data_IF_108522581041
#
_entry.id   IF_108522581041
#
_cell.length_a   1.000
_cell.length_b   1.000
_cell.length_c   1.000
_cell.angle_alpha   90.00
_cell.angle_beta   90.00
_cell.angle_gamma   90.00
#
_symmetry.space_group_name_H-M   'P 1'
#
loop_
_entity.id
_entity.type
_entity.pdbx_description
1 polymer ?
#
# COMPACT_ATOMS: atom_id res chain seq x y z
N UNK A 1 -42.21 16.69 28.93
CA UNK A 1 -42.89 17.11 27.85
C UNK A 1 -42.87 17.76 26.43
N UNK A 2 -40.81 18.05 27.08
CA UNK A 2 -39.79 18.82 26.31
C UNK A 2 -39.12 18.38 24.95
N UNK A 3 -39.92 17.09 25.04
CA UNK A 3 -39.00 16.79 23.90
C UNK A 3 -39.72 16.75 22.32
N UNK A 4 -40.86 16.49 22.77
CA UNK A 4 -41.54 16.67 20.94
C UNK A 4 -41.91 17.61 20.70
N UNK A 5 -42.20 18.76 21.64
CA UNK A 5 -41.87 20.29 21.52
C UNK A 5 -40.41 20.68 20.47
N UNK A 6 -39.26 20.11 20.87
CA UNK A 6 -38.18 20.84 20.57
C UNK A 6 -37.99 20.14 18.54
N UNK A 7 -38.18 18.39 19.05
CA UNK A 7 -38.38 17.72 17.66
C UNK A 7 -39.01 18.70 16.67
N UNK A 8 -40.44 18.94 16.69
CA UNK A 8 -41.41 19.57 15.75
C UNK A 8 -40.90 20.82 15.69
N UNK A 9 -40.22 21.70 16.54
CA UNK A 9 -39.33 23.18 16.55
C UNK A 9 -38.38 23.04 15.82
N UNK A 10 -37.39 21.64 15.41
CA UNK A 10 -36.55 21.58 14.28
C UNK A 10 -36.94 21.42 12.94
N UNK A 11 -38.31 20.63 13.20
CA UNK A 11 -38.89 20.03 11.59
C UNK A 11 -39.29 21.33 11.04
N UNK A 12 -39.90 22.21 11.97
CA UNK A 12 -40.25 23.65 11.56
C UNK A 12 -39.44 24.34 11.34
N UNK A 13 -38.19 24.41 11.65
CA UNK A 13 -36.52 25.39 11.15
C UNK A 13 -36.07 24.64 10.58
N UNK A 14 -36.51 23.75 9.41
CA UNK A 14 -35.86 23.31 8.40
C UNK A 14 -35.75 23.89 6.99
N UNK A 15 -34.77 24.14 6.79
CA UNK A 15 -34.45 25.24 5.75
C UNK A 15 -33.70 23.81 4.53
N UNK A 16 -34.27 24.69 3.03
CA UNK A 16 -33.57 24.10 2.08
C UNK A 16 -32.35 23.56 2.01
N UNK A 17 -30.74 24.62 2.88
CA UNK A 17 -29.92 24.07 2.82
C UNK A 17 -29.65 22.89 3.69
N UNK A 18 -30.13 22.57 4.92
CA UNK A 18 -30.04 21.08 5.72
C UNK A 18 -30.47 19.96 4.70
N UNK A 19 -31.57 20.03 3.87
CA UNK A 19 -31.46 18.97 2.66
C UNK A 19 -30.65 18.92 2.23
N UNK A 20 -29.65 19.81 1.42
CA UNK A 20 -28.38 19.78 0.51
C UNK A 20 -27.47 19.06 1.73
N UNK A 21 -27.33 19.96 2.72
CA UNK A 21 -26.55 18.95 3.98
C UNK A 21 -26.76 17.68 3.80
N UNK A 22 -27.56 16.96 4.17
CA UNK A 22 -27.73 15.49 4.69
C UNK A 22 -27.74 14.91 2.74
N UNK A 23 -28.00 15.47 1.78
CA UNK A 23 -27.84 15.21 0.38
C UNK A 23 -25.95 14.79 -0.14
N UNK A 24 -25.28 15.93 0.39
CA UNK A 24 -23.91 16.60 0.67
C UNK A 24 -23.04 15.04 1.18
N UNK A 25 -23.63 15.07 2.60
CA UNK A 25 -22.79 13.65 3.46
C UNK A 25 -23.28 12.23 2.78
N UNK A 26 -24.39 11.92 2.29
CA UNK A 26 -24.43 10.41 1.62
C UNK A 26 -23.89 10.68 0.44
N UNK A 27 -23.46 11.74 -0.43
CA UNK A 27 -22.30 11.12 -1.49
C UNK A 27 -20.95 11.32 -0.98
N UNK A 28 -20.75 11.62 -0.10
CA UNK A 28 -19.35 11.80 0.55
C UNK A 28 -18.94 10.38 0.90
N UNK A 29 -20.10 10.24 1.90
CA UNK A 29 -19.58 8.66 2.86
C UNK A 29 -19.80 7.56 1.12
N UNK A 30 -20.62 7.61 0.43
CA UNK A 30 -20.81 6.32 -0.84
C UNK A 30 -19.66 6.76 -1.05
N UNK A 31 -18.66 7.68 -1.35
CA UNK A 31 -17.50 8.15 -2.39
C UNK A 31 -16.34 7.30 -2.04
N UNK A 32 -16.16 7.61 -0.05
CA UNK A 32 -15.68 6.47 0.83
C UNK A 32 -15.60 5.37 0.84
N UNK A 33 -17.18 4.69 0.44
CA UNK A 33 -17.00 3.54 0.81
C UNK A 33 -16.89 2.97 -0.77
N UNK A 34 -16.95 3.51 -1.89
CA UNK A 34 -16.61 2.98 -3.42
C UNK A 34 -15.22 3.23 -3.35
N UNK A 35 -14.38 4.08 -2.85
CA UNK A 35 -13.15 4.26 -2.54
C UNK A 35 -11.99 2.90 -1.89
N UNK A 36 -13.18 2.47 -0.60
CA UNK A 36 -12.38 1.90 0.15
C UNK A 36 -12.41 -0.41 -0.72
N UNK A 37 -13.57 0.16 -1.57
CA UNK A 37 -13.81 -0.96 -2.09
C UNK A 37 -13.03 -2.03 -3.53
N UNK A 38 -12.18 -0.77 -3.57
CA UNK A 38 -11.90 -1.14 -5.19
C UNK A 38 -10.38 -0.24 -5.00
N UNK A 39 -8.91 -0.40 -4.82
CA UNK A 39 -7.80 0.19 -4.61
C UNK A 39 -7.01 -0.21 -6.27
N UNK A 40 -7.77 0.44 -7.38
CA UNK A 40 -7.11 1.06 -8.49
C UNK A 40 -6.99 1.92 -8.52
N UNK A 41 -5.36 2.64 -8.41
CA UNK A 41 -4.97 4.06 -8.52
C UNK A 41 -5.63 4.91 -9.35
N UNK A 42 -5.97 4.63 -10.54
CA UNK A 42 -6.91 5.77 -11.62
C UNK A 42 -7.95 5.71 -11.09
N UNK A 43 -8.79 4.69 -10.24
CA UNK A 43 -10.19 4.86 -9.61
C UNK A 43 -10.39 5.99 -8.42
N UNK A 44 -8.61 5.15 -7.43
CA UNK A 44 -8.73 6.17 -6.75
C UNK A 44 -8.17 7.81 -6.59
N UNK A 45 -7.02 8.24 -7.99
CA UNK A 45 -7.10 9.44 -7.92
C UNK A 45 -8.79 10.33 -8.42
N UNK A 46 -9.85 9.77 -9.12
CA UNK A 46 -10.97 10.40 -9.37
C UNK A 46 -11.41 10.62 -8.44
N UNK A 47 -11.63 9.80 -7.45
CA UNK A 47 -12.00 9.82 -6.37
C UNK A 47 -11.37 11.18 -5.22
N UNK A 48 -10.50 10.86 -5.78
CA UNK A 48 -9.30 11.78 -4.52
C UNK A 48 -9.69 13.32 -5.10
N UNK A 49 -10.21 13.70 -6.71
CA UNK A 49 -10.57 14.89 -7.26
C UNK A 49 -11.72 14.86 -6.69
N UNK A 50 -12.94 14.46 -7.02
CA UNK A 50 -14.28 14.34 -6.25
C UNK A 50 -14.00 14.89 -5.08
N UNK A 51 -13.70 14.05 -4.17
CA UNK A 51 -13.21 14.81 -2.77
C UNK A 51 -13.19 16.38 -2.37
N UNK A 52 -11.64 16.28 -3.24
CA UNK A 52 -11.46 17.96 -3.37
C UNK A 52 -12.17 18.80 -3.88
N UNK A 53 -12.75 18.43 -5.07
CA UNK A 53 -13.99 19.55 -5.47
C UNK A 53 -14.90 19.69 -4.31
N UNK A 54 -15.58 18.48 -3.59
CA UNK A 54 -16.54 19.12 -2.60
C UNK A 54 -15.62 19.68 -1.18
N UNK A 55 -14.88 19.65 -1.21
CA UNK A 55 -14.50 19.69 0.07
C UNK A 55 -14.19 21.46 -0.30
N UNK A 56 -13.54 21.92 -1.41
CA UNK A 56 -13.86 23.43 -1.85
C UNK A 56 -15.35 24.06 -1.90
N UNK A 57 -16.30 23.44 -2.49
CA UNK A 57 -17.56 23.55 -2.38
C UNK A 57 -18.22 23.84 -0.77
N UNK A 58 -18.00 23.03 -0.04
CA UNK A 58 -18.06 22.92 1.40
C UNK A 58 -17.59 24.50 2.27
N UNK A 59 -15.90 24.63 1.56
CA UNK A 59 -15.39 25.54 2.39
C UNK A 59 -16.15 26.96 1.50
N UNK A 60 -16.66 27.40 0.51
CA UNK A 60 -17.40 28.30 0.39
C UNK A 60 -18.59 28.38 0.36
N UNK A 61 -19.48 27.31 0.88
CA UNK A 61 -20.87 27.56 1.70
C UNK A 61 -21.24 27.26 3.21
N UNK A 62 -18.92 27.52 3.85
CA UNK A 62 -19.39 27.49 4.99
C UNK A 62 -20.15 27.77 5.93
N UNK A 63 -20.88 28.89 5.78
CA UNK A 63 -21.98 29.90 6.58
C UNK A 63 -23.34 29.20 6.76
N UNK A 64 -23.70 28.63 5.78
CA UNK A 64 -24.76 28.05 4.76
C UNK A 64 -24.86 26.53 5.18
N UNK A 65 -23.76 25.78 5.67
CA UNK A 65 -23.11 24.74 6.17
C UNK A 65 -22.43 24.31 7.25
N UNK A 66 -22.85 24.59 8.43
CA UNK A 66 -21.85 24.94 9.56
C UNK A 66 -21.40 22.94 9.80
N UNK A 67 -22.73 22.26 9.97
CA UNK A 67 -22.75 20.47 9.88
C UNK A 67 -21.34 20.28 9.36
N UNK A 68 -21.47 20.16 8.09
CA UNK A 68 -20.87 19.46 7.04
C UNK A 68 -19.49 20.49 6.84
N UNK A 69 -18.75 21.51 7.35
CA UNK A 69 -17.77 22.08 7.18
C UNK A 69 -17.42 21.61 8.42
N UNK A 70 -18.01 21.43 9.50
CA UNK A 70 -17.24 21.12 10.74
C UNK A 70 -16.86 19.50 10.31
N UNK A 71 -17.59 18.80 9.93
CA UNK A 71 -17.52 17.32 9.46
C UNK A 71 -16.23 17.27 8.16
N UNK A 72 -16.35 18.28 7.38
CA UNK A 72 -15.30 18.01 6.35
C UNK A 72 -13.66 18.34 6.88
N UNK A 73 -13.42 19.24 8.20
CA UNK A 73 -12.50 19.91 8.52
C UNK A 73 -11.95 18.42 9.80
N UNK A 74 -13.11 17.48 10.40
CA UNK A 74 -12.59 16.40 10.83
C UNK A 74 -12.17 15.35 10.34
N UNK A 75 -13.00 14.95 8.84
CA UNK A 75 -12.31 14.34 8.05
C UNK A 75 -11.09 14.49 7.27
N UNK A 76 -10.58 15.67 6.64
CA UNK A 76 -9.07 16.65 6.63
C UNK A 76 -8.12 16.02 7.51
N UNK A 77 -8.66 16.13 8.56
CA UNK A 77 -7.75 16.02 9.75
C UNK A 77 -7.40 14.61 10.10
N UNK A 78 -8.48 13.36 10.28
CA UNK A 78 -8.62 11.67 9.88
C UNK A 78 -7.77 11.76 8.74
N UNK A 79 -8.04 11.99 7.61
CA UNK A 79 -6.85 11.68 6.69
C UNK A 79 -6.21 11.73 6.58
N UNK A 80 -5.11 13.04 6.84
CA UNK A 80 -4.09 13.11 6.98
C UNK A 80 -3.29 12.26 7.49
N UNK A 81 -4.21 11.88 8.99
CA UNK A 81 -3.51 10.52 10.32
C UNK A 81 -3.28 9.19 9.51
N UNK A 82 -4.53 8.86 9.11
CA UNK A 82 -4.45 7.65 8.04
C UNK A 82 -3.58 7.78 7.19
N UNK A 83 -3.26 8.93 6.00
CA UNK A 83 -2.16 8.98 5.30
C UNK A 83 -0.64 8.99 6.07
N UNK A 84 -0.40 9.98 6.63
CA UNK A 84 1.02 9.17 7.78
C UNK A 84 0.75 8.08 7.98
N UNK A 85 0.23 7.58 8.44
CA UNK A 85 0.15 5.87 9.34
C UNK A 85 0.67 5.18 7.87
N UNK A 86 -0.69 5.16 6.93
CA UNK A 86 -0.10 4.27 6.18
C UNK A 86 0.92 4.32 5.03
N UNK A 87 1.21 5.17 5.08
CA UNK A 87 2.81 5.54 4.29
C UNK A 87 3.93 5.36 5.52
N UNK A 88 3.63 5.62 6.96
CA UNK A 88 5.02 5.23 7.84
C UNK A 88 5.86 3.98 7.39
N UNK A 89 4.82 2.83 6.95
CA UNK A 89 6.01 1.83 6.62
C UNK A 89 6.87 1.93 6.03
N UNK A 90 6.33 2.91 4.59
CA UNK A 90 7.46 2.82 3.14
C UNK A 90 8.59 4.07 3.79
N UNK A 91 8.09 4.91 4.34
CA UNK A 91 9.19 5.58 4.95
C UNK A 91 9.80 4.68 5.54
N UNK A 92 9.62 4.35 6.82
CA UNK A 92 11.03 3.19 7.57
C UNK A 92 11.41 2.48 6.35
N UNK A 93 10.77 1.71 5.85
CA UNK A 93 11.60 0.95 4.62
C UNK A 93 12.27 1.84 3.66
N UNK A 94 11.92 2.73 3.31
CA UNK A 94 13.05 3.57 2.44
C UNK A 94 14.05 4.24 3.14
N UNK A 95 14.08 4.43 4.34
CA UNK A 95 14.98 5.13 5.37
C UNK A 95 16.06 3.72 5.69
N UNK A 96 15.62 2.32 6.08
CA UNK A 96 16.30 1.13 5.90
C UNK A 96 16.94 0.77 4.75
N UNK A 97 16.50 1.15 3.32
CA UNK A 97 16.84 0.73 2.03
C UNK A 97 18.06 1.86 2.38
N UNK A 98 18.18 3.27 2.30
CA UNK A 98 19.19 4.13 2.01
C UNK A 98 20.46 3.88 2.85
N UNK A 99 20.21 3.52 4.75
CA UNK A 99 20.94 3.14 5.71
C UNK A 99 21.66 1.78 5.22
N UNK A 100 20.93 0.99 4.53
CA UNK A 100 21.60 -0.37 4.02
C UNK A 100 22.37 -0.47 2.32
N UNK A 101 21.62 0.71 2.04
CA UNK A 101 22.52 0.60 0.67
C UNK A 101 23.56 1.87 1.47
N UNK A 102 23.57 2.30 2.06
CA UNK A 102 25.48 3.06 2.71
C UNK A 102 26.44 1.89 2.89
N UNK A 103 25.73 0.34 3.43
CA UNK A 103 26.53 -0.50 3.91
C UNK A 103 26.86 -1.77 3.11
N UNK A 104 26.33 -1.47 1.71
CA UNK A 104 26.27 -2.63 0.69
C UNK A 104 27.32 -2.46 -0.18
N UNK A 105 27.69 -1.01 -0.05
CA UNK A 105 28.73 -0.92 -1.24
C UNK A 105 30.36 -1.54 -0.73
N UNK A 106 30.41 -1.85 0.43
CA UNK A 106 31.51 -2.93 0.86
C UNK A 106 31.59 -4.09 0.59
N UNK A 107 32.18 -5.17 0.28
CA UNK A 107 32.31 -6.32 -0.19
C UNK A 107 31.87 -7.23 -0.74
N UNK A 108 30.70 -7.21 -2.25
CA UNK A 108 30.60 -8.21 -3.23
C UNK A 108 31.57 -7.46 -4.56
N UNK A 109 32.50 -7.49 -4.12
CA UNK A 109 33.52 -7.13 -5.25
C UNK A 109 33.41 -9.32 -5.88
N UNK A 110 32.22 -9.75 -6.34
CA UNK A 110 32.39 -10.62 -7.05
C UNK A 110 34.03 -10.96 -7.88
N UNK A 111 34.73 -11.62 -6.92
CA UNK A 111 36.09 -11.37 -7.38
C UNK A 111 35.68 -12.28 -8.67
N UNK A 112 36.30 -12.16 -9.74
CA UNK A 112 36.12 -12.62 -10.85
C UNK A 112 36.83 -13.69 -11.28
N UNK A 113 36.74 -14.75 -10.56
CA UNK A 113 37.06 -16.41 -10.34
C UNK A 113 36.13 -17.08 -10.36
N UNK A 114 35.31 -17.35 -10.55
CA UNK A 114 34.15 -18.52 -10.85
C UNK A 114 34.87 -18.60 -12.57
N UNK A 115 35.32 -20.16 -12.82
CA UNK A 115 35.47 -20.41 -13.76
C UNK A 115 34.34 -20.78 -15.14
N UNK A 116 34.42 -20.43 -16.27
CA UNK A 116 33.28 -20.68 -16.75
C UNK A 116 32.48 -22.42 -16.54
N UNK A 117 33.42 -23.19 -16.61
CA UNK A 117 33.10 -24.59 -15.94
C UNK A 117 32.34 -24.95 -14.32
N UNK A 118 32.44 -23.72 -13.56
CA UNK A 118 31.56 -23.66 -12.33
C UNK A 118 30.71 -23.40 -12.76
N UNK A 119 30.59 -22.15 -13.53
CA UNK A 119 28.92 -21.50 -13.95
C UNK A 119 28.14 -22.86 -14.70
N UNK A 120 28.90 -23.20 -15.83
CA UNK A 120 28.30 -24.34 -16.24
C UNK A 120 28.03 -25.89 -15.61
N UNK A 121 28.52 -25.52 -14.52
CA UNK A 121 28.15 -27.07 -13.84
C UNK A 121 26.97 -26.72 -12.16
N UNK A 122 26.84 -25.83 -12.50
CA UNK A 122 26.16 -24.59 -11.37
C UNK A 122 24.64 -24.77 -11.94
N UNK A 123 25.17 -24.85 -13.94
CA UNK A 123 23.29 -24.69 -14.36
C UNK A 123 22.97 -25.91 -14.53
N UNK A 124 23.81 -26.66 -14.52
CA UNK A 124 23.96 -28.63 -15.02
C UNK A 124 22.33 -28.83 -13.45
N UNK A 125 23.17 -28.58 -12.66
CA UNK A 125 22.91 -28.81 -11.23
C UNK A 125 21.46 -28.42 -11.31
N UNK A 126 21.39 -27.22 -11.20
CA UNK A 126 19.63 -26.80 -11.22
C UNK A 126 18.73 -27.16 -12.19
N UNK A 127 18.84 -27.44 -13.47
CA UNK A 127 18.39 -28.36 -14.53
C UNK A 127 18.05 -29.74 -13.94
N UNK A 128 19.05 -30.31 -13.37
CA UNK A 128 18.76 -31.62 -12.55
C UNK A 128 17.86 -31.44 -11.96
N UNK A 129 18.09 -30.71 -10.74
CA UNK A 129 16.76 -30.26 -9.69
C UNK A 129 15.43 -30.46 -10.12
N UNK A 130 15.06 -29.30 -11.44
CA UNK A 130 13.86 -28.86 -11.80
C UNK A 130 13.61 -29.82 -12.40
N UNK A 131 13.89 -30.99 -12.88
CA UNK A 131 13.70 -31.98 -13.77
C UNK A 131 13.49 -32.91 -12.64
N UNK A 132 13.66 -33.42 -11.49
CA UNK A 132 13.48 -33.98 -10.41
C UNK A 132 12.21 -34.04 -9.78
N UNK A 133 12.24 -32.06 -9.44
CA UNK A 133 10.82 -32.00 -9.03
C UNK A 133 10.04 -31.79 -9.63
N UNK A 134 9.81 -31.92 -11.16
CA UNK A 134 8.48 -32.05 -12.27
C UNK A 134 8.18 -33.33 -11.94
N UNK A 135 9.01 -34.31 -11.52
CA UNK A 135 8.64 -35.50 -12.13
C UNK A 135 8.10 -36.05 -10.94
N UNK A 136 8.50 -35.38 -9.61
CA UNK A 136 7.52 -35.72 -8.03
C UNK A 136 6.61 -34.58 -8.15
N UNK A 137 6.63 -34.05 -8.90
CA UNK A 137 5.09 -32.54 -8.75
C UNK A 137 5.56 -31.78 -7.80
N UNK A 138 6.84 -31.51 -7.29
CA UNK A 138 6.70 -30.60 -6.09
C UNK A 138 7.27 -29.39 -6.46
N UNK A 139 6.28 -28.06 -6.15
CA UNK A 139 6.83 -26.89 -6.50
C UNK A 139 7.70 -26.24 -5.79
N UNK A 140 8.67 -25.60 -6.72
CA UNK A 140 9.98 -24.77 -6.27
C UNK A 140 9.48 -23.62 -6.82
N UNK A 141 10.27 -22.38 -6.14
CA UNK A 141 10.58 -21.27 -6.50
C UNK A 141 12.29 -21.01 -6.76
N UNK A 142 12.66 -20.96 -7.88
CA UNK A 142 14.43 -20.72 -7.82
C UNK A 142 14.76 -19.68 -8.03
N UNK A 143 14.84 -18.03 -7.60
CA UNK A 143 15.34 -16.94 -8.14
C UNK A 143 16.67 -16.36 -8.39
N UNK A 144 17.32 -16.41 -9.77
CA UNK A 144 18.61 -15.96 -10.12
C UNK A 144 18.98 -14.31 -9.63
N UNK A 145 19.73 -14.08 -9.19
CA UNK A 145 20.25 -12.46 -9.01
C UNK A 145 21.53 -12.22 -9.66
N UNK A 146 21.56 -11.19 -11.01
CA UNK A 146 23.06 -11.00 -10.94
C UNK A 146 23.60 -10.06 -10.96
N UNK A 147 23.21 -8.99 -9.73
CA UNK A 147 23.97 -8.15 -9.04
C UNK A 147 23.63 -8.50 -7.94
N UNK A 148 22.37 -8.06 -7.38
CA UNK A 148 22.38 -7.46 -5.94
C UNK A 148 20.86 -8.57 -5.50
N UNK A 149 20.91 -9.31 -4.02
CA UNK A 149 19.74 -9.88 -4.04
C UNK A 149 18.89 -8.78 -3.04
N UNK A 150 17.39 -8.87 -3.07
CA UNK A 150 17.16 -7.82 -2.44
C UNK A 150 17.10 -7.91 -1.14
N UNK A 151 17.40 -6.86 -0.57
CA UNK A 151 17.58 -7.30 1.52
C UNK A 151 16.54 -7.76 2.39
N UNK A 152 15.03 -7.56 1.52
CA UNK A 152 13.70 -8.38 2.07
C UNK A 152 13.73 -9.75 2.32
N UNK A 153 14.21 -9.78 1.01
CA UNK A 153 14.10 -11.53 0.49
C UNK A 153 15.05 -12.19 1.41
N UNK A 154 16.31 -11.59 1.76
CA UNK A 154 17.25 -12.11 2.37
C UNK A 154 17.09 -12.21 4.15
N UNK A 155 16.41 -11.29 4.63
CA UNK A 155 16.03 -11.17 5.85
C UNK A 155 14.70 -11.75 6.65
N UNK A 156 13.93 -12.35 5.36
CA UNK A 156 12.72 -13.37 5.70
C UNK A 156 13.32 -14.52 5.38
N UNK A 157 14.44 -15.05 4.71
CA UNK A 157 15.07 -16.44 4.70
C UNK A 157 15.96 -16.82 5.44
N UNK A 158 16.28 -18.14 5.12
CA UNK A 158 17.63 -18.81 6.20
C UNK A 158 18.44 -18.72 5.18
N UNK A 159 19.93 -18.61 5.62
CA UNK A 159 21.35 -17.63 4.53
C UNK A 159 22.23 -19.35 4.98
N UNK A 160 21.85 -19.83 4.15
CA UNK A 160 22.94 -21.64 3.43
C UNK A 160 24.43 -21.32 2.94
N UNK A 161 24.60 -19.96 2.17
CA UNK A 161 26.28 -20.24 1.86
C UNK A 161 26.38 -21.48 1.25
N UNK A 162 25.80 -22.01 0.48
CA UNK A 162 26.54 -23.09 -0.17
C UNK A 162 26.40 -23.17 -1.47
N UNK A 163 27.56 -24.17 -1.91
CA UNK A 163 27.34 -24.75 -3.70
C UNK A 163 26.68 -25.18 -4.27
N UNK A 164 26.21 -25.17 -5.25
CA UNK A 164 24.56 -25.58 -6.11
C UNK A 164 25.19 -26.74 -6.22
N UNK A 165 24.09 -27.56 -5.66
CA UNK A 165 23.94 -28.97 -5.96
C UNK A 165 22.68 -29.23 -5.85
N UNK A 166 21.83 -30.11 -6.81
CA UNK A 166 20.79 -30.82 -7.17
C UNK A 166 19.86 -31.44 -5.89
N UNK A 167 21.14 -32.03 -5.08
CA UNK A 167 20.96 -32.82 -4.29
C UNK A 167 20.49 -31.67 -2.69
N UNK A 168 21.09 -30.09 -2.75
CA UNK A 168 20.15 -29.43 -2.00
C UNK A 168 19.28 -28.76 -2.85
N UNK A 169 19.10 -28.38 -3.91
CA UNK A 169 17.29 -28.05 -4.27
C UNK A 169 16.31 -28.86 -4.32
N UNK A 170 16.58 -30.57 -4.46
CA UNK A 170 15.23 -31.55 -4.07
C UNK A 170 15.22 -31.38 -2.75
#
# INVERSE_FOLDING_TARGET
MNFFEKTAEVLKSFNGWDAVEIIAFALIFYGVFAFLKNANALRALKYIIIFIAVLLFVLYFSDEMPALYIAAKIFVWAGIVVFFLAFFPEIRRSMLKLITAKKTVSHFTVDSKISDEELYNGINEIIKSTQSLSKSNTGALIVLVANAVPSHIIESGVKLNSAISAALLD
#
